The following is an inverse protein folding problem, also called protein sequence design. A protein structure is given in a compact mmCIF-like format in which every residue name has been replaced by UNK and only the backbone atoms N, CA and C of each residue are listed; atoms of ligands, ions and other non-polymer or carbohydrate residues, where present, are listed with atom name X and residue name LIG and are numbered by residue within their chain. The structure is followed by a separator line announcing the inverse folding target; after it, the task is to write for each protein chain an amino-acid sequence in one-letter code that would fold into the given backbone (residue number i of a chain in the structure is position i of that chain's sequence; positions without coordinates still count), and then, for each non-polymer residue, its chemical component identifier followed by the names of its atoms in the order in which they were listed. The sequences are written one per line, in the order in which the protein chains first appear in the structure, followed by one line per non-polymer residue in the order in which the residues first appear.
data_IF_947804500193
#
_entry.id   IF_947804500193
#
_cell.length_a   1.000
_cell.length_b   1.000
_cell.length_c   1.000
_cell.angle_alpha   90.00
_cell.angle_beta   90.00
_cell.angle_gamma   90.00
#
_symmetry.space_group_name_H-M   'P 1'
#
loop_
_entity.id
_entity.type
_entity.pdbx_description
1 polymer ?
#
# COMPACT_ATOMS: atom_id res chain seq x y z
N UNK A 1 -49.50 28.61 -7.90
CA UNK A 1 -47.92 28.84 -7.70
C UNK A 1 -47.67 27.18 -8.17
N UNK A 2 -46.50 27.67 -9.07
CA UNK A 2 -45.82 26.57 -8.99
C UNK A 2 -44.54 26.13 -8.70
N UNK A 3 -44.15 25.26 -7.66
CA UNK A 3 -42.72 24.72 -6.63
C UNK A 3 -41.52 24.22 -7.63
N UNK A 4 -40.42 24.77 -7.79
CA UNK A 4 -39.56 23.99 -8.69
C UNK A 4 -38.63 23.29 -7.88
N UNK A 5 -38.73 22.40 -7.89
CA UNK A 5 -37.77 21.50 -7.36
C UNK A 5 -36.52 21.38 -7.72
N UNK A 6 -35.74 21.86 -7.42
CA UNK A 6 -34.29 21.64 -7.61
C UNK A 6 -33.38 20.78 -7.46
N UNK A 7 -33.21 19.94 -7.94
CA UNK A 7 -32.03 18.30 -7.90
C UNK A 7 -31.02 18.80 -7.83
N UNK A 8 -30.72 18.03 -6.23
CA UNK A 8 -29.17 18.53 -5.91
C UNK A 8 -28.40 16.87 -6.25
N UNK A 9 -27.84 16.95 -7.43
CA UNK A 9 -26.88 15.65 -8.31
C UNK A 9 -26.10 15.65 -7.36
N UNK A 10 -25.95 15.15 -6.21
CA UNK A 10 -24.32 14.69 -5.60
C UNK A 10 -23.76 13.37 -6.41
N UNK A 11 -22.63 14.09 -7.06
CA UNK A 11 -21.51 13.66 -7.96
C UNK A 11 -20.84 13.07 -6.83
N UNK A 12 -20.94 11.76 -6.67
CA UNK A 12 -20.13 10.94 -5.90
C UNK A 12 -19.04 10.32 -6.51
N UNK A 13 -17.92 10.96 -6.96
CA UNK A 13 -16.97 11.25 -7.22
C UNK A 13 -15.64 9.77 -6.72
N UNK A 14 -15.69 8.28 -6.83
CA UNK A 14 -15.31 7.67 -6.01
C UNK A 14 -14.03 7.54 -6.35
N UNK A 15 -12.91 8.60 -5.81
CA UNK A 15 -11.79 8.98 -5.83
C UNK A 15 -11.27 7.60 -5.05
N UNK A 16 -10.45 6.70 -5.72
CA UNK A 16 -9.59 5.66 -5.09
C UNK A 16 -8.79 6.02 -4.47
N UNK A 17 -9.12 6.48 -2.88
CA UNK A 17 -7.76 6.72 -2.29
C UNK A 17 -6.91 5.71 -1.71
N UNK A 18 -5.30 5.77 -1.65
CA UNK A 18 -4.46 5.04 -0.96
C UNK A 18 -5.10 4.33 0.24
N UNK A 19 -5.08 3.36 0.46
CA UNK A 19 -5.05 3.37 2.21
C UNK A 19 -3.77 3.83 3.13
N UNK A 20 -4.31 3.98 4.44
CA UNK A 20 -2.68 4.12 5.23
C UNK A 20 -2.23 5.64 5.10
N UNK A 21 -1.42 5.81 5.67
CA UNK A 21 -0.46 7.32 5.60
C UNK A 21 0.98 7.48 4.63
N UNK A 22 1.21 8.25 3.92
CA UNK A 22 2.59 8.24 3.00
C UNK A 22 3.28 8.33 4.63
N UNK A 23 4.42 7.55 4.12
CA UNK A 23 5.70 7.24 5.64
C UNK A 23 6.86 7.33 4.86
N UNK A 24 7.86 8.01 5.84
CA UNK A 24 9.38 7.88 4.99
C UNK A 24 10.20 6.98 6.41
N UNK A 25 10.39 5.89 5.12
CA UNK A 25 11.28 5.22 5.89
C UNK A 25 12.61 5.26 6.06
N UNK A 26 13.52 5.34 7.21
CA UNK A 26 14.77 5.34 7.43
C UNK A 26 15.42 4.48 6.12
N UNK A 27 16.55 5.13 5.67
CA UNK A 27 17.40 4.64 4.34
C UNK A 27 17.63 3.47 4.64
N UNK A 28 18.73 3.21 6.20
CA UNK A 28 19.16 2.24 6.84
C UNK A 28 18.44 1.14 6.83
N UNK A 29 17.12 1.31 7.40
CA UNK A 29 16.48 0.06 7.49
C UNK A 29 15.65 -0.23 6.61
N UNK A 30 15.59 0.23 5.54
CA UNK A 30 14.76 -0.15 3.70
C UNK A 30 15.97 -0.89 3.43
N UNK A 31 17.24 -0.76 3.67
CA UNK A 31 18.72 -1.30 2.94
C UNK A 31 18.37 -2.91 3.53
N UNK A 32 18.04 -2.38 4.97
CA UNK A 32 18.08 -3.73 5.80
C UNK A 32 16.87 -5.22 5.49
N UNK A 33 15.77 -4.23 5.11
CA UNK A 33 14.58 -5.02 4.59
C UNK A 33 14.73 -5.52 2.70
N UNK A 34 15.36 -4.80 2.18
CA UNK A 34 15.54 -5.51 0.88
C UNK A 34 16.48 -6.66 0.86
N UNK A 35 16.20 -7.83 0.62
CA UNK A 35 16.22 -9.12 1.47
C UNK A 35 16.28 -10.51 -0.17
N UNK A 36 15.70 -9.91 -1.21
CA UNK A 36 15.74 -10.73 -2.18
C UNK A 36 16.10 -10.30 -3.62
N UNK A 37 15.58 -9.44 -3.97
CA UNK A 37 15.67 -8.78 -5.68
C UNK A 37 15.39 -7.25 -5.55
N UNK A 38 16.22 -6.74 -6.51
CA UNK A 38 15.72 -5.20 -7.30
C UNK A 38 14.80 -4.99 -7.46
N UNK A 39 13.76 -4.53 -6.16
CA UNK A 39 12.48 -3.89 -6.68
C UNK A 39 11.18 -4.35 -5.99
N UNK A 40 11.51 -5.92 -5.49
CA UNK A 40 11.13 -6.56 -4.36
C UNK A 40 10.21 -5.51 -2.89
N UNK A 41 8.65 -5.73 -2.70
CA UNK A 41 8.34 -4.87 -1.88
C UNK A 41 8.98 -5.33 -0.22
N UNK A 42 8.95 -4.23 0.40
CA UNK A 42 9.78 -4.32 1.44
C UNK A 42 8.72 -3.56 2.79
N UNK A 43 8.61 -4.77 3.57
CA UNK A 43 7.72 -4.41 5.26
C UNK A 43 8.15 -4.43 5.91
N UNK A 44 8.70 -3.30 7.10
CA UNK A 44 9.20 -3.08 8.18
C UNK A 44 8.00 -2.75 9.29
N UNK A 45 8.13 -3.50 10.88
CA UNK A 45 7.31 -2.98 11.84
C UNK A 45 8.01 -1.58 11.90
N UNK A 46 6.55 -0.62 12.14
CA UNK A 46 7.00 0.57 12.84
C UNK A 46 6.71 0.90 14.34
N UNK A 47 5.24 -0.72 14.55
CA UNK A 47 5.47 -0.42 16.07
C UNK A 47 4.72 -1.76 16.12
N UNK A 48 5.37 -2.95 16.59
CA UNK A 48 5.15 -4.25 16.49
C UNK A 48 3.51 -4.71 17.03
N UNK A 49 3.24 -5.63 16.63
CA UNK A 49 1.76 -5.57 16.49
C UNK A 49 0.73 -4.32 16.26
N UNK A 50 1.22 -3.60 15.57
CA UNK A 50 0.14 -2.12 15.65
C UNK A 50 0.39 -1.27 13.87
N UNK A 51 1.44 -1.21 14.07
CA UNK A 51 1.60 -0.48 12.45
C UNK A 51 2.94 -0.89 11.81
N UNK A 52 2.86 -1.05 10.36
CA UNK A 52 4.12 -1.56 9.83
C UNK A 52 3.52 -0.53 8.59
N UNK A 53 5.70 -0.60 7.79
CA UNK A 53 5.37 0.15 6.78
C UNK A 53 5.19 -0.95 5.59
N UNK A 54 4.96 -0.59 4.69
CA UNK A 54 4.59 -1.41 3.13
C UNK A 54 5.58 -0.23 2.05
N UNK A 55 6.98 -0.44 1.79
CA UNK A 55 7.63 0.25 0.84
C UNK A 55 7.31 -0.74 -0.68
N UNK A 56 6.88 0.09 -1.88
CA UNK A 56 7.48 -0.30 -3.63
C UNK A 56 7.80 0.25 -4.17
N UNK A 57 8.54 -0.47 -4.86
CA UNK A 57 9.53 0.39 -5.95
C UNK A 57 8.41 0.09 -7.11
N UNK A 58 8.68 1.85 -7.66
CA UNK A 58 7.94 1.98 -9.25
C UNK A 58 8.32 3.17 -9.97
N UNK A 59 7.55 3.78 -10.52
CA UNK A 59 7.88 5.25 -11.52
C UNK A 59 7.56 5.86 -10.75
N UNK A 60 8.75 6.90 -10.14
CA UNK A 60 8.37 8.40 -9.32
C UNK A 60 7.49 8.99 -9.88
N UNK A 61 6.54 8.64 -10.98
CA UNK A 61 5.76 9.07 -12.13
C UNK A 61 4.36 8.29 -11.82
N UNK A 62 4.67 7.05 -11.16
CA UNK A 62 3.21 6.27 -11.11
C UNK A 62 3.91 5.09 -9.46
N UNK A 63 3.81 5.62 -8.96
CA UNK A 63 4.40 4.74 -7.93
C UNK A 63 3.12 3.78 -7.74
N UNK A 64 3.19 2.91 -6.91
CA UNK A 64 2.41 1.29 -6.35
C UNK A 64 1.80 1.77 -4.93
N UNK A 65 0.88 1.65 -5.12
CA UNK A 65 -0.17 2.42 -3.64
C UNK A 65 -0.85 1.45 -3.19
N UNK A 66 -1.17 0.90 -2.08
CA UNK A 66 -2.15 -0.12 -1.23
C UNK A 66 -3.36 0.68 -1.57
N UNK A 67 -4.09 -0.16 -1.55
CA UNK A 67 -5.72 -0.05 -1.67
C UNK A 67 -6.52 -0.41 -0.99
N UNK A 68 -6.12 -1.36 -0.03
CA UNK A 68 -6.95 -2.62 0.74
C UNK A 68 -6.20 -3.33 1.67
N UNK A 69 -7.08 -4.11 2.54
CA UNK A 69 -6.02 -5.06 3.35
C UNK A 69 -7.42 -5.68 3.67
N UNK A 70 -7.28 -6.97 3.84
CA UNK A 70 -8.10 -8.36 3.88
C UNK A 70 -7.34 -9.52 4.94
N UNK A 71 -8.27 -10.43 5.60
CA UNK A 71 -7.33 -11.77 6.40
C UNK A 71 -7.97 -12.54 5.79
N UNK A 72 -6.93 -13.68 4.83
CA UNK A 72 -7.27 -14.80 4.90
C UNK A 72 -6.68 -15.86 5.94
N UNK A 73 -7.33 -16.58 6.19
CA UNK A 73 -6.64 -17.87 7.24
C UNK A 73 -5.22 -17.12 7.60
N UNK A 74 -5.46 -16.46 8.96
CA UNK A 74 -4.39 -15.85 9.58
C UNK A 74 -2.99 -14.87 8.66
N UNK A 75 -3.10 -14.94 6.95
CA UNK A 75 -2.64 -13.93 6.38
C UNK A 75 -3.24 -13.13 6.52
N UNK A 76 -2.28 -11.92 6.22
CA UNK A 76 -2.25 -10.53 5.90
C UNK A 76 -2.22 -10.33 4.32
N UNK A 77 -3.47 -10.06 3.63
CA UNK A 77 -3.19 -9.78 1.77
C UNK A 77 -3.90 -8.45 2.17
N UNK A 78 -2.72 -7.46 0.82
CA UNK A 78 -2.27 -6.11 0.52
C UNK A 78 -2.54 -5.85 -0.50
N UNK A 79 -3.73 -5.77 -1.10
CA UNK A 79 -4.13 -5.28 -2.40
C UNK A 79 -3.39 -3.91 -3.33
N UNK A 80 -2.67 -3.63 -4.21
CA UNK A 80 -2.08 -2.82 -4.75
C UNK A 80 -2.36 -2.14 -6.21
N UNK A 81 -2.15 -1.15 -6.13
CA UNK A 81 -2.50 -0.72 -7.92
C UNK A 81 -1.50 0.51 -7.83
N UNK A 82 -0.75 0.82 -8.96
CA UNK A 82 -0.43 1.94 -10.10
C UNK A 82 -1.28 3.06 -9.78
N UNK A 83 -1.14 4.05 -8.97
CA UNK A 83 -1.29 5.54 -8.86
C UNK A 83 -0.87 6.62 -9.57
N UNK A 84 -1.34 7.29 -9.88
CA UNK A 84 -0.44 8.47 -10.88
C UNK A 84 -0.46 7.77 -12.05
N UNK A 85 -0.80 8.56 -13.13
CA UNK A 85 -1.05 8.42 -14.78
C UNK A 85 -0.54 9.39 -15.33
N UNK A 86 0.09 10.48 -14.41
CA UNK A 86 1.02 11.85 -15.04
C UNK A 86 1.94 11.40 -16.39
N UNK A 87 2.62 10.32 -16.30
CA UNK A 87 3.61 9.65 -17.24
C UNK A 87 2.81 9.42 -18.83
N UNK A 88 1.81 9.27 -18.19
CA UNK A 88 1.04 8.54 -19.45
C UNK A 88 1.35 7.43 -19.46
N UNK A 89 1.46 6.77 -21.09
CA UNK A 89 1.71 5.21 -21.27
C UNK A 89 3.28 5.08 -20.96
N UNK A 90 4.21 5.98 -20.53
CA UNK A 90 5.65 5.54 -19.97
C UNK A 90 5.67 5.25 -18.32
N UNK A 91 5.03 4.69 -17.71
CA UNK A 91 5.84 4.29 -16.32
C UNK A 91 7.00 4.08 -16.44
N UNK A 92 8.06 4.78 -16.35
CA UNK A 92 9.67 3.88 -16.36
C UNK A 92 9.73 3.40 -15.00
N UNK A 93 10.30 2.03 -15.21
CA UNK A 93 10.94 1.54 -14.00
C UNK A 93 11.87 2.51 -13.11
N UNK A 94 12.16 3.55 -12.71
CA UNK A 94 13.51 4.56 -11.95
C UNK A 94 13.50 3.63 -10.55
N UNK A 95 12.70 2.57 -10.32
CA UNK A 95 12.78 1.74 -8.80
C UNK A 95 12.49 3.04 -7.92
N UNK A 96 12.24 3.77 -8.15
CA UNK A 96 11.64 5.15 -6.41
C UNK A 96 10.66 4.30 -5.73
N UNK A 97 11.39 4.00 -4.27
CA UNK A 97 10.81 3.85 -3.38
C UNK A 97 9.48 4.67 -3.37
N UNK A 98 8.71 4.38 -2.30
CA UNK A 98 7.54 4.76 -2.14
C UNK A 98 6.68 3.71 -1.03
N UNK A 99 6.30 4.63 0.38
CA UNK A 99 5.89 3.61 1.12
C UNK A 99 4.83 4.82 2.33
N UNK A 100 3.97 3.04 2.73
CA UNK A 100 2.84 3.60 3.34
C UNK A 100 2.76 3.34 4.85
N UNK A 101 2.56 4.17 5.59
CA UNK A 101 2.24 3.28 7.24
C UNK A 101 0.54 2.33 7.02
N UNK A 102 0.78 1.27 7.64
CA UNK A 102 -0.41 1.13 7.46
C UNK A 102 -0.86 0.16 8.87
N UNK A 103 -2.05 0.08 9.59
CA UNK A 103 -2.21 -0.16 10.47
C UNK A 103 -2.61 -1.75 10.74
N UNK A 104 -1.85 -2.65 11.30
CA UNK A 104 -2.38 -4.20 11.25
C UNK A 104 -4.39 -4.33 11.49
N UNK A 105 -4.66 -5.14 10.92
CA UNK A 105 -5.74 -5.19 11.09
C UNK A 105 -6.63 -6.40 12.51
N UNK A 106 -7.39 -5.70 12.73
CA UNK A 106 -7.76 -6.41 14.47
C UNK A 106 -7.65 -7.83 14.65
N UNK A 107 -7.96 -8.30 13.83
CA UNK A 107 -7.89 -10.43 13.78
C UNK A 107 -6.20 -10.78 13.82
N UNK A 108 -5.54 -9.65 13.34
CA UNK A 108 -4.03 -9.71 13.56
C UNK A 108 -2.98 -8.99 14.49
N UNK A 109 -3.77 -8.21 15.60
CA UNK A 109 -3.14 -7.16 16.23
C UNK A 109 -2.71 -8.43 17.82
N UNK A 110 -1.59 -7.37 18.44
CA UNK A 110 -0.25 -8.10 18.72
C UNK A 110 0.60 -9.25 18.82
N UNK A 111 0.29 -9.23 17.64
CA UNK A 111 1.17 -10.33 16.84
C UNK A 111 2.87 -10.01 17.19
N UNK A 112 3.98 -10.41 17.34
CA UNK A 112 5.19 -9.93 16.62
C UNK A 112 5.43 -10.86 15.27
N UNK A 113 4.70 -11.84 14.43
CA UNK A 113 4.59 -12.13 13.23
C UNK A 113 3.64 -11.75 12.69
N UNK A 114 3.56 -11.46 11.28
CA UNK A 114 2.90 -11.43 10.16
C UNK A 114 3.16 -12.39 9.10
N UNK A 115 2.52 -13.41 8.52
CA UNK A 115 2.59 -13.70 7.15
C UNK A 115 1.72 -12.46 6.25
N UNK A 116 2.66 -12.33 5.29
CA UNK A 116 1.73 -11.22 4.57
C UNK A 116 1.76 -11.51 2.96
N UNK A 117 0.75 -11.18 2.12
CA UNK A 117 1.29 -11.33 0.47
C UNK A 117 0.60 -9.83 0.48
N UNK A 118 1.55 -9.35 -0.81
CA UNK A 118 1.20 -8.39 -1.58
C UNK A 118 0.93 -8.80 -2.71
N UNK A 119 -0.33 -7.87 -2.81
CA UNK A 119 -0.86 -8.32 -4.36
C UNK A 119 -0.41 -7.07 -5.20
N UNK A 120 0.95 -7.69 -5.86
CA UNK A 120 1.24 -6.14 -7.44
C UNK A 120 1.02 -6.36 -8.15
N UNK A 121 0.94 -5.26 -9.27
CA UNK A 121 0.43 -5.54 -10.31
C UNK A 121 1.16 -6.53 -11.42
N UNK A 122 2.12 -6.84 -10.86
CA UNK A 122 3.18 -7.54 -11.57
C UNK A 122 3.20 -9.01 -11.48
N UNK A 123 2.85 -9.15 -9.88
CA UNK A 123 2.75 -10.60 -9.45
C UNK A 123 2.43 -10.39 -8.19
N UNK A 124 1.74 -11.37 -7.21
CA UNK A 124 2.05 -11.75 -5.67
C UNK A 124 3.21 -12.08 -5.59
N UNK A 125 3.60 -11.84 -4.15
CA UNK A 125 4.77 -11.43 -3.53
C UNK A 125 4.90 -11.79 -1.92
N UNK A 126 4.89 -13.02 -1.35
CA UNK A 126 4.92 -13.36 -0.09
C UNK A 126 5.79 -13.04 0.50
N UNK A 127 5.90 -12.08 2.06
CA UNK A 127 6.66 -11.69 2.90
C UNK A 127 6.40 -11.73 4.30
N UNK A 128 7.37 -12.20 4.99
CA UNK A 128 6.98 -12.22 6.65
C UNK A 128 7.41 -11.01 7.33
N UNK A 129 6.46 -9.87 8.02
CA UNK A 129 7.16 -9.78 9.21
C UNK A 129 7.54 -9.97 10.61
N UNK A 130 8.72 -10.12 10.63
CA UNK A 130 9.09 -10.59 12.34
C UNK A 130 10.13 -9.82 13.07
N UNK A 131 9.87 -9.63 14.35
CA UNK A 131 10.24 -8.69 15.30
C UNK A 131 11.83 -8.63 14.92
#
# INVERSE_FOLDING_TARGET
MAAALVALSLLAGCSRTPIGDPYEVPLDDLRTGMGGRDGDAVILWIEPGERFSLTTFGSSGCPTAPMGMRVDDDVLRISTVLTGQTGGAACSADLSPTSYALDVPDGLRDRDALDVVVELPEGDEALRLAP
#
